data_IF_480116922383
#
_entry.id   IF_480116922383
#
_cell.length_a   1.000
_cell.length_b   1.000
_cell.length_c   1.000
_cell.angle_alpha   90.00
_cell.angle_beta   90.00
_cell.angle_gamma   90.00
#
_symmetry.space_group_name_H-M   'P 1'
#
loop_
_entity.id
_entity.type
_entity.pdbx_description
1 polymer ?
#
# COMPACT_ATOMS: atom_id res chain seq x y z
N UNK A 1 -3.46 21.54 -14.62
CA UNK A 1 -3.50 20.07 -13.89
C UNK A 1 -3.90 18.93 -14.68
N UNK A 2 -5.09 18.43 -15.07
CA UNK A 2 -5.99 17.43 -15.76
C UNK A 2 -4.45 17.24 -16.59
N UNK A 3 -4.11 17.80 -17.52
CA UNK A 3 -3.36 17.45 -18.77
C UNK A 3 -1.75 16.52 -18.19
N UNK A 4 -1.80 17.04 -16.93
CA UNK A 4 -0.41 16.68 -16.26
C UNK A 4 -0.62 15.32 -15.94
N UNK A 5 -1.90 14.85 -15.47
CA UNK A 5 -2.09 13.64 -14.93
C UNK A 5 -2.24 12.81 -16.21
N UNK A 6 -3.09 13.09 -16.87
CA UNK A 6 -3.42 12.65 -18.53
C UNK A 6 -1.68 11.74 -19.05
N UNK A 7 -0.82 13.02 -19.15
CA UNK A 7 0.59 12.82 -19.30
C UNK A 7 1.41 11.52 -18.65
N UNK A 8 1.28 11.67 -17.27
CA UNK A 8 1.65 10.40 -16.62
C UNK A 8 0.89 9.45 -16.22
N UNK A 9 -0.29 8.74 -16.54
CA UNK A 9 -1.26 7.92 -16.88
C UNK A 9 -0.39 7.45 -17.97
N UNK A 10 -0.31 8.36 -19.44
CA UNK A 10 0.06 7.46 -20.45
C UNK A 10 1.23 7.13 -20.01
N UNK A 11 2.29 7.93 -19.94
CA UNK A 11 3.57 6.80 -19.55
C UNK A 11 3.49 5.60 -19.01
N UNK A 12 2.82 5.97 -17.68
CA UNK A 12 2.39 4.86 -17.10
C UNK A 12 2.27 3.49 -17.40
N UNK A 13 1.25 3.94 -18.08
CA UNK A 13 0.53 3.07 -19.07
C UNK A 13 1.28 2.03 -20.22
N UNK A 14 2.12 3.09 -20.86
CA UNK A 14 2.99 2.26 -22.23
C UNK A 14 4.33 1.54 -21.61
N UNK A 15 4.75 2.00 -20.18
CA UNK A 15 6.33 1.54 -19.89
C UNK A 15 6.18 0.19 -19.61
N UNK A 16 7.16 -1.03 -19.97
CA UNK A 16 7.07 -2.07 -20.03
C UNK A 16 7.21 -2.29 -18.76
N UNK A 17 7.78 -2.18 -17.67
CA UNK A 17 7.48 -2.24 -16.40
C UNK A 17 6.25 -2.91 -15.51
N UNK A 18 5.22 -1.47 -16.31
CA UNK A 18 3.84 -1.91 -15.68
C UNK A 18 2.85 -2.92 -16.35
N UNK A 19 3.42 -3.30 -16.86
CA UNK A 19 2.67 -4.81 -18.04
C UNK A 19 3.15 -5.81 -17.17
N UNK A 20 4.84 -5.67 -17.30
CA UNK A 20 5.49 -6.98 -16.69
C UNK A 20 5.22 -6.70 -14.87
N UNK A 21 4.92 -5.45 -13.91
CA UNK A 21 4.48 -6.06 -12.82
C UNK A 21 3.31 -6.20 -13.04
N UNK A 22 2.02 -6.17 -13.66
CA UNK A 22 0.71 -6.78 -13.68
C UNK A 22 0.34 -8.51 -14.00
N UNK A 23 1.39 -9.19 -14.83
CA UNK A 23 1.61 -10.15 -14.90
C UNK A 23 2.13 -10.84 -14.11
N UNK A 24 3.28 -10.46 -13.34
CA UNK A 24 3.86 -11.08 -12.44
C UNK A 24 2.85 -10.84 -11.10
N UNK A 25 1.91 -9.95 -11.08
CA UNK A 25 1.01 -10.05 -9.91
C UNK A 25 0.07 -11.10 -9.85
N UNK A 26 -0.11 -11.60 -11.10
CA UNK A 26 -1.59 -12.24 -11.85
C UNK A 26 -0.82 -13.56 -11.54
N UNK A 27 0.34 -14.12 -11.75
CA UNK A 27 1.31 -14.82 -12.03
C UNK A 27 1.54 -15.70 -10.09
N UNK A 28 2.16 -14.61 -9.36
CA UNK A 28 2.48 -14.80 -7.84
C UNK A 28 0.99 -15.02 -7.47
N UNK A 29 0.10 -14.00 -7.38
CA UNK A 29 -1.40 -15.01 -7.10
C UNK A 29 -2.23 -16.11 -7.51
N UNK A 30 -1.79 -16.76 -8.66
CA UNK A 30 -2.28 -18.11 -8.76
C UNK A 30 -1.28 -19.34 -8.51
N UNK A 31 -0.24 -18.80 -8.19
CA UNK A 31 1.02 -19.89 -7.81
C UNK A 31 0.88 -19.75 -5.93
N UNK A 32 0.17 -18.63 -5.33
CA UNK A 32 0.17 -19.31 -4.12
C UNK A 32 -1.37 -19.73 -4.12
N UNK A 33 -1.80 -19.10 -4.65
CA UNK A 33 -3.65 -20.11 -4.64
C UNK A 33 -3.41 -21.46 -5.20
N UNK A 34 -2.30 -22.21 -6.24
CA UNK A 34 -2.16 -23.51 -5.96
C UNK A 34 -1.65 -24.05 -5.33
N UNK A 35 -0.92 -23.78 -4.53
CA UNK A 35 -0.03 -23.91 -3.01
C UNK A 35 -1.05 -24.12 -2.26
N UNK A 36 -1.56 -23.10 -1.89
CA UNK A 36 -2.69 -23.03 -0.58
C UNK A 36 -3.45 -24.50 -1.08
N UNK A 37 -3.88 -24.34 -2.18
CA UNK A 37 -4.73 -26.11 -2.36
C UNK A 37 -4.30 -27.35 -2.25
N UNK A 38 -2.99 -26.78 -3.01
CA UNK A 38 -1.85 -28.38 -2.19
C UNK A 38 -1.84 -29.00 -1.43
N UNK A 39 -1.61 -28.17 -0.08
CA UNK A 39 -1.35 -28.11 1.34
C UNK A 39 -1.79 -27.60 2.40
N UNK A 40 -3.48 -28.21 2.23
CA UNK A 40 -4.64 -27.61 2.99
C UNK A 40 -4.34 -27.73 4.49
N UNK A 41 -3.62 -28.54 5.06
CA UNK A 41 -2.94 -28.04 6.43
C UNK A 41 -2.03 -26.94 6.91
N UNK A 42 -1.82 -26.40 5.86
CA UNK A 42 -1.26 -25.18 6.30
C UNK A 42 -1.61 -23.75 5.76
N UNK A 43 -2.95 -24.27 5.10
CA UNK A 43 -3.41 -22.48 4.63
C UNK A 43 -4.75 -22.78 4.47
N UNK A 44 -5.57 -21.68 5.33
CA UNK A 44 -6.87 -21.68 5.41
C UNK A 44 -7.47 -20.88 4.24
N UNK A 45 -8.42 -21.95 2.86
CA UNK A 45 -8.60 -20.86 2.23
C UNK A 45 -9.40 -19.83 1.96
N UNK A 46 -10.11 -19.53 3.55
CA UNK A 46 -10.86 -18.42 3.89
C UNK A 46 -10.05 -17.40 3.83
N UNK A 47 -8.79 -17.65 4.61
CA UNK A 47 -7.57 -16.76 5.17
C UNK A 47 -7.02 -16.34 3.52
N UNK A 48 -6.55 -17.09 3.11
CA UNK A 48 -6.20 -16.53 1.59
C UNK A 48 -6.88 -16.12 0.88
N UNK A 49 -8.45 -16.01 1.05
CA UNK A 49 -9.06 -15.58 0.27
C UNK A 49 -9.15 -13.32 0.56
N UNK A 50 -8.83 -13.88 2.03
CA UNK A 50 -8.71 -12.82 2.47
C UNK A 50 -8.02 -11.74 2.37
N UNK A 51 -6.24 -12.52 2.32
CA UNK A 51 -5.17 -12.17 2.20
C UNK A 51 -5.05 -11.57 0.42
N UNK A 52 -6.13 -11.87 -0.19
CA UNK A 52 -5.81 -12.23 -2.12
C UNK A 52 -4.78 -13.09 -2.09
N UNK A 53 -4.81 -14.18 -1.56
CA UNK A 53 -3.46 -15.18 -2.48
C UNK A 53 -2.22 -14.35 -2.56
N UNK A 54 -1.75 -13.41 -1.22
CA UNK A 54 -0.32 -12.60 -0.98
C UNK A 54 -0.35 -11.97 -1.78
N UNK A 55 -1.61 -11.61 -3.09
CA UNK A 55 -1.40 -10.38 -3.74
C UNK A 55 -1.39 -8.77 -3.27
N UNK A 56 -2.20 -8.91 -2.38
CA UNK A 56 -1.84 -7.32 -1.46
C UNK A 56 -0.59 -7.02 -0.72
N UNK A 57 0.35 -7.86 -0.34
CA UNK A 57 1.57 -7.53 0.21
C UNK A 57 2.22 -7.76 -1.32
N UNK A 58 2.06 -8.03 -2.21
CA UNK A 58 2.87 -8.06 -3.24
C UNK A 58 2.75 -6.54 -4.05
N UNK A 59 1.52 -6.40 -4.16
CA UNK A 59 0.95 -4.68 -4.53
C UNK A 59 2.14 -3.61 -3.95
N UNK A 60 2.39 -4.01 -2.38
CA UNK A 60 3.28 -2.52 -1.33
C UNK A 60 4.82 -2.65 -2.45
N UNK A 61 5.15 -4.03 -2.84
CA UNK A 61 6.57 -3.79 -3.04
C UNK A 61 6.79 -3.25 -4.06
N UNK A 62 5.34 -3.46 -5.56
CA UNK A 62 5.62 -2.96 -6.65
C UNK A 62 5.03 -1.33 -6.57
N UNK A 63 4.72 -0.84 -5.75
CA UNK A 63 3.73 0.03 -5.61
C UNK A 63 5.26 1.17 -4.41
N UNK A 64 5.92 0.68 -3.71
CA UNK A 64 7.08 1.09 -2.79
C UNK A 64 8.27 1.81 -4.46
N UNK A 65 8.40 0.22 -5.32
CA UNK A 65 9.63 0.97 -6.26
C UNK A 65 9.01 2.07 -7.51
N UNK A 66 7.35 1.88 -7.78
CA UNK A 66 7.20 2.99 -8.85
C UNK A 66 6.88 4.16 -8.06
N UNK A 67 6.35 4.34 -6.75
CA UNK A 67 6.87 5.59 -5.93
C UNK A 67 8.05 6.08 -5.54
N UNK A 68 8.70 5.31 -5.81
CA UNK A 68 10.35 5.54 -5.59
C UNK A 68 10.88 6.39 -6.66
N UNK A 69 10.57 5.78 -8.04
CA UNK A 69 11.07 6.14 -9.21
C UNK A 69 10.48 7.44 -9.89
N UNK A 70 8.92 7.27 -10.10
CA UNK A 70 8.12 8.45 -10.45
C UNK A 70 8.90 9.89 -10.02
N UNK A 71 9.79 10.09 -8.90
CA UNK A 71 10.61 11.65 -8.58
C UNK A 71 11.17 11.64 -8.99
N UNK A 72 12.25 10.40 -8.41
CA UNK A 72 13.61 10.54 -8.98
C UNK A 72 14.21 10.42 -10.45
N UNK A 73 13.47 9.74 -10.77
CA UNK A 73 13.46 9.42 -12.36
C UNK A 73 13.70 10.92 -13.33
N UNK A 74 12.52 11.82 -12.81
CA UNK A 74 12.41 13.23 -13.77
C UNK A 74 13.57 14.06 -13.51
N UNK A 75 14.27 14.23 -11.59
CA UNK A 75 15.41 14.87 -11.70
C UNK A 75 16.58 14.48 -11.69
N UNK A 76 16.90 12.82 -12.27
CA UNK A 76 18.11 12.12 -12.85
C UNK A 76 17.91 12.22 -14.67
N UNK A 77 16.88 11.87 -15.14
CA UNK A 77 16.33 12.76 -16.64
C UNK A 77 16.96 14.33 -16.90
N UNK A 78 16.72 15.10 -16.01
CA UNK A 78 16.96 16.26 -15.98
C UNK A 78 15.10 16.93 -16.57
N UNK A 79 14.41 16.18 -16.90
CA UNK A 79 12.91 16.73 -17.61
C UNK A 79 11.84 17.40 -16.61
N UNK A 80 12.23 17.57 -15.59
CA UNK A 80 11.54 18.95 -14.70
C UNK A 80 11.91 20.28 -15.46
N UNK A 81 13.32 20.71 -15.77
CA UNK A 81 13.36 21.92 -16.07
C UNK A 81 12.66 22.15 -17.40
N UNK A 82 12.34 20.93 -18.22
CA UNK A 82 11.41 21.23 -19.62
C UNK A 82 10.16 21.13 -18.68
N UNK A 83 9.10 20.52 -17.62
CA UNK A 83 7.99 20.69 -17.28
C UNK A 83 7.79 22.13 -16.68
N UNK A 84 8.63 22.90 -15.97
CA UNK A 84 9.07 23.97 -15.72
C UNK A 84 8.95 25.48 -16.90
N UNK A 85 9.51 24.83 -17.56
CA UNK A 85 9.95 26.03 -19.56
C UNK A 85 8.22 25.89 -19.75
N UNK A 86 7.23 24.64 -19.93
CA UNK A 86 6.36 24.76 -20.31
C UNK A 86 5.24 25.61 -18.94
N UNK A 87 5.19 26.43 -18.10
CA UNK A 87 4.54 27.07 -16.96
C UNK A 87 4.32 26.10 -16.32
N UNK A 88 4.41 25.52 -15.90
CA UNK A 88 3.45 24.82 -15.02
C UNK A 88 4.43 24.54 -13.08
N UNK A 89 3.80 24.73 -12.60
CA UNK A 89 3.75 25.00 -10.85
C UNK A 89 3.98 23.46 -10.55
N UNK A 90 5.75 24.03 -9.48
CA UNK A 90 6.24 23.15 -8.85
C UNK A 90 5.30 22.34 -8.23
N UNK A 91 4.27 22.77 -7.62
CA UNK A 91 3.26 21.88 -6.52
C UNK A 91 2.05 21.39 -7.54
N UNK A 92 2.00 21.96 -8.71
CA UNK A 92 1.08 20.81 -9.54
C UNK A 92 1.79 19.59 -10.27
N UNK A 93 3.02 19.75 -10.67
CA UNK A 93 3.81 18.67 -10.76
C UNK A 93 3.80 17.73 -9.84
N UNK A 94 4.12 18.06 -8.96
CA UNK A 94 4.27 17.40 -7.31
C UNK A 94 2.71 16.67 -7.10
N UNK A 95 1.61 17.33 -7.43
CA UNK A 95 0.54 16.72 -6.61
C UNK A 95 -0.16 15.51 -8.07
N UNK A 96 -0.01 16.09 -9.67
CA UNK A 96 -0.46 15.19 -10.42
C UNK A 96 -0.04 13.91 -10.15
N UNK A 97 1.58 13.69 -9.74
CA UNK A 97 2.24 12.40 -9.50
C UNK A 97 2.14 12.18 -8.68
N UNK A 98 1.38 12.41 -7.29
CA UNK A 98 0.73 12.03 -6.30
C UNK A 98 -0.76 11.45 -6.64
N UNK A 99 -1.28 11.81 -7.69
CA UNK A 99 -2.87 11.78 -8.08
C UNK A 99 -2.41 10.06 -9.18
N UNK A 100 -1.37 10.10 -9.65
CA UNK A 100 -1.34 9.19 -11.00
C UNK A 100 -1.04 8.06 -10.24
N UNK A 101 -0.15 8.29 -9.11
CA UNK A 101 0.33 7.02 -8.00
C UNK A 101 -0.98 6.16 -7.45
N UNK A 102 -2.08 7.53 -6.89
CA UNK A 102 -2.97 7.19 -6.29
C UNK A 102 -4.03 6.49 -7.38
N UNK A 103 -4.39 7.03 -8.78
CA UNK A 103 -4.77 5.73 -10.18
C UNK A 103 -4.44 4.63 -9.68
N UNK A 104 -2.98 4.63 -10.10
CA UNK A 104 -2.17 3.24 -10.35
C UNK A 104 -2.38 2.26 -8.87
N UNK A 105 -2.39 2.98 -7.86
CA UNK A 105 -2.46 2.13 -6.38
C UNK A 105 -3.74 1.08 -6.57
N UNK A 106 -4.88 2.09 -6.84
CA UNK A 106 -6.16 1.82 -7.04
C UNK A 106 -6.40 0.53 -8.35
N UNK A 107 -5.78 0.78 -9.38
CA UNK A 107 -5.67 -0.20 -10.50
C UNK A 107 -5.10 -1.54 -9.83
N UNK A 108 -4.08 -1.10 -9.25
CA UNK A 108 -3.70 -2.75 -8.46
C UNK A 108 -4.67 -3.69 -7.83
N UNK A 109 -5.59 -2.84 -6.77
CA UNK A 109 -5.84 -3.25 -5.72
C UNK A 109 -7.58 -4.04 -6.46
N UNK A 110 -7.94 -3.31 -7.32
CA UNK A 110 -9.15 -3.22 -8.47
C UNK A 110 -9.05 -4.83 -8.96
N UNK A 111 -7.46 -5.07 -9.60
CA UNK A 111 -6.51 -6.26 -10.05
C UNK A 111 -7.11 -7.25 -9.15
N UNK A 112 -6.28 -6.69 -8.07
CA UNK A 112 -6.46 -8.19 -7.32
C UNK A 112 -7.44 -9.06 -6.78
N UNK A 113 -8.46 -8.04 -6.72
CA UNK A 113 -9.82 -8.06 -6.11
C UNK A 113 -10.56 -9.16 -6.91
N UNK A 114 -10.65 -8.32 -8.24
CA UNK A 114 -11.18 -8.95 -9.33
C UNK A 114 -10.80 -10.73 -9.52
N UNK A 115 -9.33 -10.59 -9.41
CA UNK A 115 -8.53 -11.80 -9.68
C UNK A 115 -8.44 -12.86 -8.47
N UNK A 116 -8.79 -12.59 -7.33
CA UNK A 116 -9.01 -13.10 -6.03
C UNK A 116 -9.94 -13.80 -6.35
N UNK A 117 -11.20 -13.51 -6.58
CA UNK A 117 -12.97 -13.93 -7.01
C UNK A 117 -12.62 -14.85 -7.72
N UNK A 118 -11.81 -14.70 -8.67
CA UNK A 118 -11.44 -15.53 -10.38
C UNK A 118 -10.90 -17.10 -9.33
N UNK A 119 -9.69 -16.66 -8.89
CA UNK A 119 -9.14 -17.83 -7.98
C UNK A 119 -9.67 -18.65 -7.39
N UNK A 120 -10.99 -17.80 -6.50
CA UNK A 120 -11.57 -18.42 -5.77
C UNK A 120 -12.89 -19.32 -6.31
N UNK A 121 -13.38 -18.91 -7.52
CA UNK A 121 -14.49 -19.46 -8.19
C UNK A 121 -13.53 -20.99 -9.15
N UNK A 122 -12.47 -20.59 -9.91
CA UNK A 122 -11.76 -22.10 -10.26
C UNK A 122 -11.04 -23.10 -9.29
N UNK A 123 -10.52 -22.95 -7.97
CA UNK A 123 -10.19 -23.61 -7.28
C UNK A 123 -10.78 -23.86 -6.42
N UNK A 124 -11.07 -23.32 -5.76
CA UNK A 124 -12.33 -23.21 -4.18
C UNK A 124 -13.62 -23.27 -4.07
N UNK A 125 -14.10 -23.34 -5.58
CA UNK A 125 -15.74 -23.22 -5.40
C UNK A 125 -16.44 -23.83 -4.32
N UNK A 126 -16.45 -25.18 -3.78
CA UNK A 126 -17.02 -26.33 -3.17
C UNK A 126 -16.09 -26.35 -1.65
N UNK A 127 -15.62 -25.24 -1.57
CA UNK A 127 -14.25 -25.26 -0.03
C UNK A 127 -15.54 -24.31 0.88
N UNK A 128 -15.36 -22.59 0.42
CA UNK A 128 -16.34 -21.92 1.28
C UNK A 128 -17.28 -21.30 0.51
N UNK A 129 -18.26 -20.55 0.97
CA UNK A 129 -19.28 -19.49 0.47
C UNK A 129 -18.86 -18.50 0.90
N UNK A 130 -19.54 -17.11 0.31
CA UNK A 130 -18.98 -16.08 0.73
C UNK A 130 -20.08 -15.47 2.05
N UNK A 131 -20.72 -16.14 2.49
CA UNK A 131 -21.91 -15.93 3.59
C UNK A 131 -21.19 -16.54 4.54
N UNK A 132 -20.15 -17.51 4.66
CA UNK A 132 -19.91 -18.11 5.57
C UNK A 132 -19.18 -17.17 6.69
N UNK A 133 -19.32 -17.48 8.07
CA UNK A 133 -19.03 -16.99 9.10
C UNK A 133 -17.22 -17.14 9.11
N UNK A 134 -16.41 -15.73 9.09
CA UNK A 134 -14.89 -16.55 9.68
C UNK A 134 -14.53 -16.11 10.94
N UNK A 135 -14.42 -14.42 11.50
CA UNK A 135 -14.04 -13.79 12.67
C UNK A 135 -15.21 -12.88 13.40
N UNK A 136 -15.33 -12.96 14.55
CA UNK A 136 -16.10 -12.05 15.19
C UNK A 136 -17.50 -12.37 14.63
N UNK A 137 -18.37 -13.25 14.04
CA UNK A 137 -19.53 -13.61 13.71
C UNK A 137 -19.68 -12.93 12.16
N UNK A 138 -18.76 -12.24 11.63
CA UNK A 138 -18.87 -11.41 10.12
C UNK A 138 -18.40 -12.50 9.06
N UNK A 139 -19.23 -11.96 7.81
CA UNK A 139 -19.14 -12.75 6.82
C UNK A 139 -17.36 -12.60 6.06
N UNK A 140 -17.34 -13.80 5.35
CA UNK A 140 -15.41 -13.95 4.63
C UNK A 140 -16.12 -12.38 3.56
N UNK A 141 -16.72 -12.20 3.04
CA UNK A 141 -17.07 -11.01 2.18
C UNK A 141 -16.99 -9.86 2.83
N UNK A 142 -17.83 -9.47 4.31
CA UNK A 142 -17.08 -8.43 4.88
C UNK A 142 -15.88 -7.80 5.48
N UNK A 143 -15.17 -9.50 5.86
CA UNK A 143 -13.67 -9.11 6.24
C UNK A 143 -13.10 -8.73 5.15
N UNK A 144 -13.01 -9.60 4.31
CA UNK A 144 -12.12 -9.13 3.21
C UNK A 144 -12.20 -7.61 2.82
N UNK A 145 -13.49 -7.28 2.72
CA UNK A 145 -14.29 -5.47 2.39
C UNK A 145 -12.99 -4.75 2.82
N UNK A 146 -13.20 -5.03 4.36
CA UNK A 146 -12.39 -3.92 5.39
C UNK A 146 -10.90 -4.26 6.13
N UNK A 147 -10.67 -5.58 5.51
CA UNK A 147 -9.08 -6.14 4.79
C UNK A 147 -8.41 -5.13 4.12
N UNK A 148 -9.17 -5.09 2.97
CA UNK A 148 -8.50 -4.57 1.86
C UNK A 148 -8.56 -3.12 1.99
N UNK A 149 -9.93 -2.02 2.42
CA UNK A 149 -9.78 -0.83 2.98
C UNK A 149 -8.61 -0.62 3.56
N UNK A 150 -8.65 -1.46 4.65
CA UNK A 150 -7.27 -1.24 6.03
C UNK A 150 -5.92 -1.30 4.87
N UNK A 151 -5.98 -2.37 4.46
CA UNK A 151 -4.59 -2.43 3.65
C UNK A 151 -3.86 -0.94 2.98
N UNK A 152 -5.32 -0.86 2.14
CA UNK A 152 -5.05 -0.01 1.09
C UNK A 152 -4.61 1.85 2.10
N UNK A 153 -5.54 2.07 2.89
CA UNK A 153 -5.23 3.05 4.15
C UNK A 153 -3.48 3.20 4.64
N UNK A 154 -3.20 1.76 5.11
CA UNK A 154 -1.94 1.97 5.23
C UNK A 154 -0.89 1.39 3.91
N UNK A 155 -1.22 1.22 3.15
CA UNK A 155 -0.02 1.48 1.81
C UNK A 155 0.33 2.54 1.62
N UNK A 156 -0.94 3.76 1.87
CA UNK A 156 -0.77 5.25 1.56
C UNK A 156 0.29 5.71 2.69
N UNK A 157 0.28 5.44 3.63
CA UNK A 157 0.56 6.11 5.07
C UNK A 157 2.11 5.57 4.47
N UNK A 158 2.51 4.14 4.15
CA UNK A 158 3.57 4.37 3.46
C UNK A 158 4.20 4.68 2.33
N UNK A 159 3.71 4.64 1.54
CA UNK A 159 4.18 5.15 -0.05
C UNK A 159 4.28 7.10 0.14
N UNK A 160 3.53 7.34 1.44
CA UNK A 160 3.78 9.17 1.66
C UNK A 160 5.16 9.15 2.33
N UNK A 161 5.66 8.46 3.24
CA UNK A 161 7.14 8.42 3.12
C UNK A 161 8.07 7.86 2.42
N UNK A 162 7.54 7.08 1.61
CA UNK A 162 8.70 6.78 0.69
C UNK A 162 8.59 7.82 -0.62
N UNK A 163 7.63 8.58 -0.64
CA UNK A 163 7.41 9.36 -1.81
C UNK A 163 8.54 10.64 -0.88
N UNK A 164 7.95 10.97 -0.10
CA UNK A 164 9.05 12.09 1.00
C UNK A 164 10.48 11.72 0.94
N UNK A 165 10.79 10.38 0.71
CA UNK A 165 12.28 10.16 1.58
C UNK A 165 12.86 10.09 -0.14
N UNK A 166 12.13 9.74 -1.12
CA UNK A 166 12.74 10.20 -2.66
C UNK A 166 12.53 11.69 -3.15
N UNK A 167 12.13 12.74 -2.40
CA UNK A 167 12.67 13.89 -2.35
C UNK A 167 13.67 14.72 -1.78
N UNK A 168 13.67 13.72 -0.53
CA UNK A 168 15.13 14.25 0.40
C UNK A 168 16.42 13.17 -0.09
N UNK A 169 16.46 11.81 -0.83
CA UNK A 169 17.70 11.69 -0.74
C UNK A 169 18.64 11.38 -2.17
N UNK A 170 17.26 12.65 -3.21
CA UNK A 170 17.82 12.52 -4.39
C UNK A 170 18.00 11.10 -5.45
N UNK A 171 17.98 10.30 -5.15
CA UNK A 171 18.40 8.84 -5.50
C UNK A 171 17.14 7.78 -5.12
N UNK A 172 16.80 7.20 -6.10
CA UNK A 172 15.67 6.01 -6.15
C UNK A 172 16.08 4.85 -4.97
N UNK A 173 16.98 5.03 -4.97
CA UNK A 173 17.17 3.07 -4.16
C UNK A 173 17.48 3.56 -3.00
N UNK A 174 17.44 4.70 -2.08
CA UNK A 174 17.71 4.86 -0.84
C UNK A 174 16.26 4.87 -0.41
N UNK A 175 15.19 5.90 -1.44
CA UNK A 175 13.83 5.53 -0.98
C UNK A 175 12.93 4.28 -0.86
N UNK A 176 13.44 3.21 -2.17
CA UNK A 176 13.01 1.62 -2.22
C UNK A 176 13.60 1.28 -0.99
N UNK A 177 15.00 1.18 -0.43
CA UNK A 177 15.18 0.09 0.89
C UNK A 177 14.42 0.92 1.98
N UNK A 178 14.18 2.09 2.03
CA UNK A 178 13.44 2.54 3.19
C UNK A 178 11.73 2.00 3.49
N UNK A 179 11.30 2.29 2.18
CA UNK A 179 10.15 1.26 2.21
C UNK A 179 9.85 0.07 2.01
N UNK A 180 10.85 -0.80 1.78
CA UNK A 180 10.69 -2.05 1.58
C UNK A 180 11.60 -2.35 3.45
N UNK A 181 12.19 -1.53 4.02
CA UNK A 181 12.38 -2.05 5.52
C UNK A 181 11.74 -1.71 6.39
N UNK A 182 10.71 -0.10 6.06
CA UNK A 182 9.74 -0.02 6.92
C UNK A 182 8.37 -0.72 6.65
N UNK A 183 8.24 -1.41 5.45
CA UNK A 183 6.86 -2.75 5.33
C UNK A 183 7.35 -3.65 6.27
N UNK A 184 8.83 -4.16 6.64
CA UNK A 184 8.99 -5.47 7.75
C UNK A 184 9.16 -5.41 8.64
N UNK A 185 9.33 -3.70 9.00
CA UNK A 185 9.57 -3.27 10.32
C UNK A 185 8.45 -3.43 11.03
N UNK A 186 6.98 -3.31 10.30
CA UNK A 186 5.71 -3.31 11.04
C UNK A 186 5.76 -4.83 11.64
N UNK A 187 6.42 -5.70 10.38
CA UNK A 187 5.97 -7.33 10.86
C UNK A 187 6.71 -7.71 11.95
N UNK A 188 7.66 -6.90 11.80
CA UNK A 188 8.96 -7.61 12.75
C UNK A 188 9.16 -6.70 14.33
N UNK A 189 8.64 -5.14 14.21
CA UNK A 189 9.05 -4.60 15.36
C UNK A 189 7.38 -3.87 15.67
N UNK A 190 6.64 -4.80 15.19
CA UNK A 190 5.16 -4.34 16.41
C UNK A 190 5.47 -5.42 17.02
N UNK A 191 6.07 -6.47 17.68
CA UNK A 191 6.00 -7.22 18.65
C UNK A 191 6.28 -6.32 20.21
N UNK A 192 8.11 -5.88 19.56
CA UNK A 192 8.36 -4.61 20.83
C UNK A 192 7.72 -3.49 20.68
N UNK A 193 7.01 -2.74 20.05
CA UNK A 193 6.26 -1.99 19.61
C UNK A 193 4.98 -2.28 21.03
N UNK A 194 4.39 -2.59 20.58
CA UNK A 194 3.15 -3.72 22.13
C UNK A 194 4.22 -3.49 23.16
N UNK A 195 5.09 -4.16 23.15
CA UNK A 195 5.85 -4.12 24.87
C UNK A 195 5.73 -2.62 25.01
N UNK A 196 5.93 -1.36 24.21
CA UNK A 196 6.86 -0.34 24.43
C UNK A 196 5.23 0.63 24.80
N UNK A 197 4.37 0.50 24.45
CA UNK A 197 3.21 0.81 24.19
C UNK A 197 2.65 0.42 25.36
N UNK A 198 2.72 -0.58 26.22
CA UNK A 198 2.50 -0.86 27.50
C UNK A 198 2.97 0.02 28.58
N UNK A 199 4.32 0.27 28.37
CA UNK A 199 5.12 1.46 28.96
C UNK A 199 5.17 2.65 29.28
N UNK A 200 5.12 3.19 27.80
CA UNK A 200 4.87 4.48 27.74
C UNK A 200 3.67 4.69 26.20
N UNK A 201 2.33 4.68 27.76
CA UNK A 201 1.20 5.20 26.77
C UNK A 201 1.26 6.39 25.29
N UNK A 202 1.96 7.26 25.53
CA UNK A 202 2.08 7.97 23.97
C UNK A 202 2.32 7.56 22.95
N UNK A 203 3.43 6.35 23.46
CA UNK A 203 3.84 5.70 22.09
C UNK A 203 3.18 5.03 20.60
N UNK A 204 1.45 4.72 21.38
CA UNK A 204 0.40 4.73 20.82
C UNK A 204 0.39 5.20 19.27
N UNK A 205 0.33 6.50 19.61
CA UNK A 205 0.26 7.60 18.26
C UNK A 205 0.92 7.18 17.12
N UNK A 206 2.23 6.20 17.45
CA UNK A 206 3.29 6.08 16.49
C UNK A 206 2.84 5.30 15.01
N UNK A 207 3.23 6.37 13.85
CA UNK A 207 2.94 5.83 12.56
C UNK A 207 2.98 4.40 12.11
N UNK A 208 4.35 3.11 13.01
CA UNK A 208 4.49 2.36 13.07
C UNK A 208 3.10 1.15 13.78
N UNK A 209 2.76 2.20 14.90
CA UNK A 209 1.08 1.49 15.46
C UNK A 209 -0.15 1.14 14.21
N UNK A 210 0.24 2.61 13.88
CA UNK A 210 -0.95 3.05 12.79
C UNK A 210 -1.00 2.18 11.35
N UNK A 211 0.10 1.48 10.92
CA UNK A 211 0.41 0.32 9.68
C UNK A 211 -0.40 -1.03 10.73
N UNK A 212 -0.96 -0.85 11.85
CA UNK A 212 -1.41 -2.60 12.35
C UNK A 212 -2.91 -1.98 11.96
N UNK A 213 -3.49 -1.40 10.92
CA UNK A 213 -4.96 -1.16 10.84
C UNK A 213 -5.81 -2.93 10.12
N UNK A 214 -4.58 -2.62 9.31
CA UNK A 214 -5.47 -3.87 8.45
C UNK A 214 -5.77 -4.97 9.82
N UNK A 215 -4.23 -5.39 10.51
CA UNK A 215 -5.02 -6.71 11.45
C UNK A 215 -5.84 -6.36 12.30
N UNK A 216 -5.99 -4.84 12.80
CA UNK A 216 -6.88 -4.55 13.98
C UNK A 216 -8.55 -4.63 13.36
N UNK A 217 -8.21 -4.38 11.75
CA UNK A 217 -10.07 -4.36 11.42
C UNK A 217 -10.63 -6.09 11.01
N UNK A 218 -9.24 -6.86 10.67
CA UNK A 218 -9.63 -7.94 10.59
C UNK A 218 -10.08 -8.77 11.95
N UNK A 219 -9.44 -8.84 12.95
CA UNK A 219 -9.34 -9.48 14.22
C UNK A 219 -9.75 -8.01 15.71
N UNK A 220 -10.68 -7.46 15.54
CA UNK A 220 -10.76 -6.10 16.53
C UNK A 220 -10.48 -6.66 17.73
N UNK A 221 -10.57 -7.85 18.34
CA UNK A 221 -11.13 -8.21 19.68
C UNK A 221 -9.22 -8.28 20.61
N UNK A 222 -8.65 -8.84 19.83
CA UNK A 222 -7.48 -9.22 19.99
C UNK A 222 -6.46 -8.37 19.80
N UNK A 223 -6.53 -7.50 18.48
CA UNK A 223 -5.79 -6.45 18.16
C UNK A 223 -5.57 -5.15 18.64
N UNK A 224 -7.01 -4.85 18.77
CA UNK A 224 -7.37 -3.96 19.74
C UNK A 224 -7.02 -3.34 21.35
N UNK A 225 -6.70 -4.63 21.81
CA UNK A 225 -6.34 -4.68 22.75
C UNK A 225 -4.74 -4.09 22.81
N UNK A 226 -4.12 -4.42 21.93
CA UNK A 226 -2.56 -4.23 22.10
C UNK A 226 -1.97 -3.21 21.22
N UNK A 227 -3.32 -2.45 19.90
CA UNK A 227 -2.59 -0.87 19.68
C UNK A 227 -3.28 -0.15 20.74
N UNK A 228 -4.37 -0.64 21.56
CA UNK A 228 -4.66 0.41 22.71
C UNK A 228 -5.69 1.73 22.03
N UNK A 229 -6.11 1.65 20.68
CA UNK A 229 -6.31 2.86 19.66
C UNK A 229 -7.55 2.06 19.55
N UNK A 230 -8.99 2.79 19.17
CA UNK A 230 -10.04 1.98 18.72
C UNK A 230 -9.89 2.49 17.23
N UNK A 231 -10.51 1.56 16.26
CA UNK A 231 -10.67 1.83 14.99
C UNK A 231 -10.52 2.92 14.08
N UNK A 232 -11.42 3.55 14.60
CA UNK A 232 -11.70 5.24 13.83
C UNK A 232 -10.75 6.09 14.41
N UNK A 233 -9.76 6.19 15.60
CA UNK A 233 -8.60 6.45 15.76
C UNK A 233 -7.36 6.28 14.98
N UNK A 234 -7.67 5.21 14.53
CA UNK A 234 -6.27 4.30 14.36
C UNK A 234 -6.58 4.65 12.74
N UNK A 235 -7.77 4.46 12.18
CA UNK A 235 -8.13 5.37 10.45
C UNK A 235 -7.51 6.84 10.48
N UNK A 236 -8.15 7.36 11.53
CA UNK A 236 -8.02 8.86 11.35
C UNK A 236 -6.33 9.42 11.29
N UNK A 237 -5.73 8.09 12.03
CA UNK A 237 -4.51 8.77 12.66
C UNK A 237 -3.66 8.26 11.21
N UNK A 238 -3.67 7.02 10.29
CA UNK A 238 -3.14 6.99 9.73
C UNK A 238 -3.14 7.89 8.48
N UNK A 239 -4.43 8.44 8.28
CA UNK A 239 -5.16 9.94 7.05
C UNK A 239 -3.84 11.15 7.54
N UNK A 240 -4.06 11.45 8.65
CA UNK A 240 -3.05 12.61 9.49
C UNK A 240 -1.75 12.71 8.83
N UNK A 241 -1.44 11.34 9.51
CA UNK A 241 -0.12 11.26 9.20
C UNK A 241 0.95 11.15 7.41
N UNK A 242 -0.61 10.36 6.65
CA UNK A 242 -0.59 10.62 5.23
C UNK A 242 -0.07 11.87 4.98
N UNK A 243 -1.21 12.55 5.12
CA UNK A 243 -1.60 13.81 4.73
C UNK A 243 0.05 14.70 5.28
N UNK A 244 -0.06 14.81 6.45
CA UNK A 244 1.37 15.72 7.34
C UNK A 244 2.80 14.96 6.24
N UNK A 245 3.14 13.69 5.97
CA UNK A 245 4.13 13.51 5.00
C UNK A 245 3.87 13.84 3.52
N UNK A 246 2.75 14.08 3.21
CA UNK A 246 2.61 14.46 1.62
C UNK A 246 3.01 15.91 1.90
N UNK A 247 2.68 16.94 2.94
CA UNK A 247 2.50 18.23 2.91
C UNK A 247 3.99 18.47 3.38
N UNK A 248 4.86 17.30 4.22
CA UNK A 248 6.46 17.84 4.31
C UNK A 248 7.28 17.69 2.98
N UNK A 249 6.44 16.57 2.13
CA UNK A 249 7.48 16.14 0.80
C UNK A 249 7.09 17.49 0.12
N UNK A 250 5.78 18.20 -0.14
CA UNK A 250 5.28 19.60 -0.77
C UNK A 250 6.50 20.48 0.00
N UNK A 251 6.58 20.76 1.00
CA UNK A 251 7.25 22.00 1.18
C UNK A 251 8.87 21.98 0.67
N UNK A 252 9.02 20.56 0.92
CA UNK A 252 10.91 20.18 0.42
C UNK A 252 10.95 20.13 -1.05
N UNK A 253 10.09 19.75 -1.91
CA UNK A 253 10.06 19.68 -3.27
C UNK A 253 10.35 21.70 -3.70
N UNK A 254 9.36 21.76 -2.97
CA UNK A 254 9.09 23.45 -3.24
C UNK A 254 10.48 23.98 -3.14
N UNK A 255 11.18 24.28 -2.28
CA UNK A 255 12.77 24.53 -1.87
C UNK A 255 13.89 23.76 -2.60
N UNK A 256 13.41 23.07 -3.09
CA UNK A 256 14.56 21.96 -4.18
C UNK A 256 14.98 22.28 -5.30
N UNK A 257 16.61 22.67 -5.50
CA UNK A 257 17.20 23.72 -7.06
C UNK A 257 16.74 22.77 -7.90
N UNK A 258 16.40 22.85 -8.84
CA UNK A 258 16.23 22.46 -10.08
C UNK A 258 17.04 22.70 -11.26
#
# INVERSE_FOLDING_TARGET
MVTLIRQELFKLIHKKSTLIGTIALLVLMTIFAVFSKMQPSFSDPKGEFIAAYGGTSWIVFFMIAACSTIIAMEFQYGTIKELLYRRYYRGEILASKWITMFIYSLYFYVLSFVFSVILKVVLFNSKFSFSDIYTNDQSVMHVTLVTYAGNFVGLWLLLSLVLLLANVFKSSAAAISVGIVGYFATSIVSSLMFMLINKWEWLKWNPLNMLNLPSQLSNSTVIGTLTRLSNTELVWGNLIYTGVFLFLGYLIFRRRNV
#
